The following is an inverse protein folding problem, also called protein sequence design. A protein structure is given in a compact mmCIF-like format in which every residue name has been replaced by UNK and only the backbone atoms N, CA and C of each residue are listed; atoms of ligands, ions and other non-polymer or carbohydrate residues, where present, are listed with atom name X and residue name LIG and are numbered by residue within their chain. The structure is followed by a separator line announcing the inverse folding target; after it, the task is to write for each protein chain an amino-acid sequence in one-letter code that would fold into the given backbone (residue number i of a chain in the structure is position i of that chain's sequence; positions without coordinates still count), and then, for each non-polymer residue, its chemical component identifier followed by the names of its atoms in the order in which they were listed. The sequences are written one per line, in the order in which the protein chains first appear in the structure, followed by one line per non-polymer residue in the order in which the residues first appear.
data_IF_641467717717
#
_entry.id   IF_641467717717
#
_cell.length_a   1.000
_cell.length_b   1.000
_cell.length_c   1.000
_cell.angle_alpha   90.00
_cell.angle_beta   90.00
_cell.angle_gamma   90.00
#
_symmetry.space_group_name_H-M   'P 1'
#
loop_
_entity.id
_entity.type
_entity.pdbx_description
1 polymer ?
#
# COMPACT_ATOMS: atom_id res chain seq x y z
N UNK A 1 -25.11 0.56 -9.61
CA UNK A 1 -25.23 -0.26 -8.23
C UNK A 1 -26.08 -1.49 -8.02
N UNK A 2 -25.66 -1.94 -6.73
CA UNK A 2 -26.05 -3.32 -6.46
C UNK A 2 -27.34 -3.37 -6.27
N UNK A 3 -27.83 -2.03 -5.58
CA UNK A 3 -29.51 -1.98 -5.80
C UNK A 3 -29.69 -1.95 -6.86
N UNK A 4 -29.81 -1.52 -7.65
CA UNK A 4 -30.09 -1.89 -8.99
C UNK A 4 -30.74 -3.23 -9.50
N UNK A 5 -30.39 -4.45 -8.82
CA UNK A 5 -30.67 -5.74 -9.42
C UNK A 5 -31.80 -6.01 -8.57
N UNK A 6 -32.52 -6.55 -8.58
CA UNK A 6 -33.52 -7.35 -8.19
C UNK A 6 -33.13 -8.69 -7.98
N UNK A 7 -33.01 -8.78 -6.33
CA UNK A 7 -31.80 -9.72 -5.65
C UNK A 7 -33.24 -10.98 -6.03
N UNK A 8 -34.68 -10.84 -5.80
CA UNK A 8 -35.40 -12.19 -6.18
C UNK A 8 -35.37 -13.08 -6.97
N UNK A 9 -35.31 -12.26 -8.37
CA UNK A 9 -35.18 -13.13 -9.53
C UNK A 9 -33.53 -13.68 -9.47
N UNK A 10 -32.32 -13.31 -9.02
CA UNK A 10 -31.32 -14.21 -9.22
C UNK A 10 -31.48 -15.82 -8.52
N UNK A 11 -30.60 -16.56 -9.00
CA UNK A 11 -30.36 -18.01 -9.02
C UNK A 11 -29.90 -18.14 -7.28
N UNK A 12 -29.61 -19.11 -6.65
CA UNK A 12 -29.32 -19.35 -5.59
C UNK A 12 -27.79 -19.07 -5.49
N UNK A 13 -26.87 -19.14 -6.50
CA UNK A 13 -25.27 -18.95 -6.35
C UNK A 13 -25.20 -17.50 -6.24
N UNK A 14 -25.98 -16.90 -7.43
CA UNK A 14 -26.37 -15.27 -7.67
C UNK A 14 -26.58 -14.53 -6.58
N UNK A 15 -27.50 -14.86 -5.66
CA UNK A 15 -27.82 -14.58 -3.93
C UNK A 15 -26.63 -14.75 -3.14
N UNK A 16 -26.24 -15.74 -3.08
CA UNK A 16 -24.84 -15.34 -2.44
C UNK A 16 -23.70 -14.40 -2.57
N UNK A 17 -23.61 -14.07 -4.07
CA UNK A 17 -22.97 -13.54 -4.45
C UNK A 17 -23.55 -11.94 -4.00
N UNK A 18 -24.44 -11.52 -4.43
CA UNK A 18 -25.41 -10.75 -4.24
C UNK A 18 -24.92 -10.14 -2.81
N UNK A 19 -25.27 -11.13 -1.84
CA UNK A 19 -25.41 -10.42 0.16
C UNK A 19 -23.73 -10.44 0.48
N UNK A 20 -22.65 -11.20 -0.08
CA UNK A 20 -21.44 -11.05 0.06
C UNK A 20 -20.98 -9.78 -0.29
N UNK A 21 -21.37 -9.19 -1.47
CA UNK A 21 -20.97 -7.85 -2.66
C UNK A 21 -21.43 -6.43 -1.28
N UNK A 22 -23.14 -6.95 -1.25
CA UNK A 22 -23.67 -6.19 -0.14
C UNK A 22 -22.82 -5.60 1.21
N UNK A 23 -22.70 -6.91 2.05
CA UNK A 23 -21.76 -6.75 3.09
C UNK A 23 -20.67 -5.74 2.77
N UNK A 24 -19.72 -6.46 1.66
CA UNK A 24 -18.43 -5.78 1.75
C UNK A 24 -18.57 -4.30 1.22
N UNK A 25 -19.67 -4.33 0.51
CA UNK A 25 -20.14 -2.00 0.46
C UNK A 25 -20.73 -1.95 1.37
N UNK A 26 -21.43 -2.50 2.49
CA UNK A 26 -21.76 -1.35 4.02
C UNK A 26 -20.57 -1.96 4.65
N UNK A 27 -19.61 -2.31 4.81
CA UNK A 27 -18.18 -2.35 5.49
C UNK A 27 -17.58 -1.26 4.65
N UNK A 28 -16.92 -0.84 3.32
CA UNK A 28 -16.40 -0.03 3.03
C UNK A 28 -17.08 1.12 3.26
N UNK A 29 -18.23 1.57 3.51
CA UNK A 29 -19.35 2.83 3.49
C UNK A 29 -18.90 3.43 5.11
N UNK A 30 -19.11 2.43 5.51
CA UNK A 30 -18.80 2.23 7.09
C UNK A 30 -17.40 2.88 7.75
N UNK A 31 -16.54 3.33 6.65
CA UNK A 31 -15.46 3.76 6.94
C UNK A 31 -16.06 5.37 6.57
N UNK A 32 -16.46 5.48 5.77
CA UNK A 32 -16.65 6.96 5.60
C UNK A 32 -16.77 8.31 6.48
N UNK A 33 -16.20 9.57 5.45
CA UNK A 33 -15.67 10.42 6.92
C UNK A 33 -14.33 10.16 8.15
N UNK A 34 -13.59 8.90 7.76
CA UNK A 34 -12.82 8.53 8.44
C UNK A 34 -11.39 8.40 7.67
N UNK A 35 -11.43 8.79 6.73
CA UNK A 35 -10.05 8.40 5.65
C UNK A 35 -8.62 8.98 6.34
N UNK A 36 -8.85 9.84 7.25
CA UNK A 36 -7.85 10.40 7.86
C UNK A 36 -7.07 9.79 8.74
N UNK A 37 -7.84 8.80 9.70
CA UNK A 37 -7.00 7.79 10.16
C UNK A 37 -6.58 6.45 9.94
N UNK A 38 -6.43 6.44 8.48
CA UNK A 38 -5.81 5.21 7.97
C UNK A 38 -4.35 6.01 8.07
N UNK A 39 -3.50 4.47 8.86
CA UNK A 39 -2.04 5.15 8.95
C UNK A 39 -1.50 5.05 7.77
N UNK A 40 -1.33 5.28 6.84
CA UNK A 40 -0.64 5.00 5.50
C UNK A 40 1.01 4.28 5.86
N UNK A 41 1.38 4.77 6.46
CA UNK A 41 3.18 4.30 6.63
C UNK A 41 3.00 3.36 8.40
N UNK A 42 2.24 2.93 8.17
CA UNK A 42 1.80 1.54 9.36
C UNK A 42 3.30 0.42 9.58
N UNK A 43 3.88 0.61 10.35
CA UNK A 43 5.09 -0.41 10.50
C UNK A 43 4.52 -1.95 9.85
N UNK A 44 5.17 -2.42 9.52
CA UNK A 44 5.27 -3.73 8.58
C UNK A 44 3.79 -3.61 7.68
N UNK A 45 2.80 -3.28 8.31
CA UNK A 45 1.13 -3.37 7.16
C UNK A 45 1.40 -2.24 5.98
N UNK A 46 1.97 -0.83 6.21
CA UNK A 46 2.12 0.51 5.83
C UNK A 46 2.31 0.12 4.36
N UNK A 47 2.49 1.19 3.59
CA UNK A 47 2.80 1.38 2.02
C UNK A 47 4.40 1.18 1.42
N UNK A 48 5.61 1.13 2.82
CA UNK A 48 6.17 0.60 2.53
C UNK A 48 6.96 -0.91 2.01
N UNK A 49 6.24 -1.76 3.54
CA UNK A 49 6.38 -3.21 3.12
C UNK A 49 5.01 -3.61 2.25
N UNK A 50 4.05 -3.06 1.77
CA UNK A 50 2.96 -3.40 0.56
C UNK A 50 4.11 -2.88 -0.85
N UNK A 51 4.67 -1.98 -0.88
CA UNK A 51 5.15 -1.92 -1.84
C UNK A 51 6.27 -2.76 -2.29
N UNK A 52 7.09 -3.01 -1.49
CA UNK A 52 7.88 -3.75 -1.79
C UNK A 52 7.47 -5.77 -2.04
N UNK A 53 6.20 -5.91 -1.12
CA UNK A 53 6.02 -6.95 -1.32
C UNK A 53 5.07 -7.11 -2.91
N UNK A 54 4.40 -6.22 -3.44
CA UNK A 54 4.05 -5.95 -4.78
C UNK A 54 5.20 -6.30 -5.41
N UNK A 55 6.25 -5.63 -5.55
CA UNK A 55 7.34 -5.71 -6.53
C UNK A 55 7.77 -6.92 -6.45
N UNK A 56 7.99 -8.03 -4.81
CA UNK A 56 8.69 -8.97 -5.12
C UNK A 56 8.15 -10.72 -5.46
N UNK A 57 6.94 -10.02 -5.34
CA UNK A 57 6.15 -11.45 -5.70
C UNK A 57 5.50 -11.26 -6.74
N UNK A 58 5.75 -10.04 -7.60
CA UNK A 58 5.21 -9.97 -8.97
C UNK A 58 5.57 -11.08 -9.62
N UNK A 59 4.50 -11.58 -10.28
CA UNK A 59 4.37 -12.73 -11.21
C UNK A 59 4.36 -12.87 -12.69
N UNK A 60 6.12 -13.13 -13.27
CA UNK A 60 5.75 -13.06 -14.50
C UNK A 60 5.42 -14.26 -15.56
N UNK A 61 4.02 -14.38 -16.75
CA UNK A 61 3.91 -15.05 -17.45
C UNK A 61 3.74 -15.25 -18.54
N UNK A 62 4.20 -13.69 -19.18
CA UNK A 62 4.68 -13.11 -20.52
C UNK A 62 5.76 -12.13 -20.54
N UNK A 63 5.66 -12.22 -21.87
CA UNK A 63 7.24 -10.97 -22.10
C UNK A 63 6.52 -9.63 -21.73
N UNK A 64 4.96 -9.25 -22.01
CA UNK A 64 4.84 -7.74 -21.50
C UNK A 64 4.66 -7.84 -20.34
N UNK A 65 4.47 -8.67 -19.68
CA UNK A 65 4.31 -8.94 -17.93
C UNK A 65 5.91 -7.84 -17.17
N UNK A 66 6.89 -7.86 -18.38
CA UNK A 66 8.34 -6.86 -17.75
C UNK A 66 7.73 -5.49 -18.10
N UNK A 67 7.26 -5.10 -18.98
CA UNK A 67 6.46 -3.81 -19.74
C UNK A 67 5.50 -3.22 -18.23
N UNK A 68 4.95 -3.73 -17.74
CA UNK A 68 3.77 -3.87 -16.61
C UNK A 68 4.36 -3.49 -15.39
N UNK A 69 5.80 -4.59 -15.25
CA UNK A 69 6.46 -4.45 -13.74
C UNK A 69 7.41 -3.19 -14.01
N UNK A 70 7.84 -2.53 -15.23
CA UNK A 70 8.81 -1.89 -15.00
C UNK A 70 7.83 -0.16 -15.28
N UNK A 71 7.01 -0.51 -15.67
CA UNK A 71 5.73 0.48 -15.36
C UNK A 71 5.31 1.59 -14.08
N UNK A 72 5.26 -0.22 -13.35
CA UNK A 72 5.19 -0.20 -11.68
C UNK A 72 5.82 0.44 -11.19
N UNK A 73 7.17 -0.05 -11.40
CA UNK A 73 8.33 0.19 -10.01
C UNK A 73 8.76 2.21 -11.08
N UNK A 74 8.43 2.30 -12.02
CA UNK A 74 8.44 3.80 -12.23
C UNK A 74 7.98 4.90 -11.66
N UNK A 75 6.51 4.35 -11.46
CA UNK A 75 5.60 4.91 -10.95
C UNK A 75 5.60 4.89 -9.21
N UNK A 76 6.54 4.18 -8.86
CA UNK A 76 6.68 4.30 -7.24
C UNK A 76 6.94 5.73 -6.56
N UNK A 77 7.63 6.78 -7.60
CA UNK A 77 7.91 7.80 -6.90
C UNK A 77 6.99 8.75 -6.63
N UNK A 78 5.81 8.76 -7.95
CA UNK A 78 5.08 9.35 -7.67
C UNK A 78 3.87 9.14 -6.84
N UNK A 79 3.58 7.75 -7.03
CA UNK A 79 2.73 6.93 -5.77
C UNK A 79 3.18 7.62 -4.20
N UNK A 80 4.85 6.98 -4.41
CA UNK A 80 4.67 7.65 -2.59
C UNK A 80 4.80 8.92 -2.26
N UNK A 81 4.83 9.94 -3.20
CA UNK A 81 5.17 11.32 -3.16
C UNK A 81 3.69 11.74 -2.59
N UNK A 82 2.51 11.02 -2.94
CA UNK A 82 1.09 11.76 -2.76
C UNK A 82 0.88 11.10 -1.62
N UNK A 83 1.37 9.74 -1.18
CA UNK A 83 1.17 9.10 -0.07
C UNK A 83 2.10 9.95 1.45
N UNK A 84 3.04 10.72 1.11
CA UNK A 84 3.53 11.70 1.91
C UNK A 84 2.40 13.21 1.84
N UNK A 85 2.07 13.52 1.01
CA UNK A 85 1.53 15.01 0.64
C UNK A 85 0.15 14.42 1.87
N UNK A 86 -0.92 13.36 1.69
CA UNK A 86 -1.26 13.24 2.59
C UNK A 86 -1.24 12.76 4.05
N UNK A 87 -0.08 12.10 4.17
CA UNK A 87 0.56 11.83 5.57
C UNK A 87 0.94 13.39 6.25
N UNK A 88 1.48 14.50 5.22
CA UNK A 88 1.45 15.59 6.07
C UNK A 88 0.13 16.38 6.20
N UNK A 89 -0.45 16.36 5.79
CA UNK A 89 -2.29 16.70 6.21
C UNK A 89 -2.66 16.29 7.05
N UNK A 90 -2.37 14.80 6.82
CA UNK A 90 -3.11 14.20 8.61
C UNK A 90 -2.25 14.70 9.96
N UNK A 91 -0.60 15.23 9.25
CA UNK A 91 -0.05 15.86 10.30
C UNK A 91 -0.62 17.07 11.52
N UNK A 92 -1.18 17.76 10.23
CA UNK A 92 -1.71 19.17 10.09
C UNK A 92 -3.02 19.27 10.84
N UNK A 93 -3.52 18.14 10.63
CA UNK A 93 -5.15 18.30 10.86
C UNK A 93 -5.31 17.36 12.25
N UNK A 94 -4.06 17.14 12.95
CA UNK A 94 -3.42 16.02 14.30
C UNK A 94 -4.01 15.15 14.10
N UNK A 95 -4.20 14.15 13.30
CA UNK A 95 -4.03 12.73 13.16
C UNK A 95 -2.54 11.90 12.94
N UNK A 96 -1.69 12.17 13.14
CA UNK A 96 -0.31 11.93 12.96
C UNK A 96 -0.33 10.51 13.95
N UNK A 97 0.11 9.79 13.54
CA UNK A 97 0.57 8.63 14.35
C UNK A 97 1.92 9.07 15.44
N UNK A 98 1.67 8.10 16.88
CA UNK A 98 2.70 8.52 17.74
C UNK A 98 3.75 8.34 17.61
N UNK A 99 5.12 9.04 18.52
CA UNK A 99 6.42 9.17 17.73
C UNK A 99 7.18 8.03 17.69
N UNK A 100 6.78 7.12 18.77
CA UNK A 100 7.50 5.55 18.56
C UNK A 100 6.59 4.68 17.48
N UNK A 101 5.89 4.95 16.95
CA UNK A 101 5.20 4.51 15.32
C UNK A 101 5.72 4.73 14.58
N UNK A 102 5.88 6.32 14.60
CA UNK A 102 6.89 6.99 13.58
C UNK A 102 8.19 6.69 13.04
N UNK A 103 8.67 6.43 14.21
CA UNK A 103 10.12 6.06 14.22
C UNK A 103 10.40 4.31 14.17
N UNK A 104 9.46 3.85 14.07
CA UNK A 104 9.11 1.99 13.64
C UNK A 104 9.38 2.39 11.93
N UNK A 105 8.36 3.09 11.27
CA UNK A 105 7.99 3.66 10.17
C UNK A 105 9.58 4.10 9.22
N UNK A 106 10.03 4.57 10.12
CA UNK A 106 11.36 5.10 9.79
C UNK A 106 12.46 4.04 9.36
N UNK A 107 12.60 3.46 10.63
CA UNK A 107 13.22 2.02 10.99
C UNK A 107 13.06 1.12 9.60
N UNK A 108 11.70 0.88 9.03
CA UNK A 108 11.56 0.45 8.18
C UNK A 108 11.75 0.65 6.40
N UNK A 109 11.63 2.03 6.52
CA UNK A 109 12.36 2.50 5.31
C UNK A 109 13.50 2.35 5.09
N UNK A 110 14.61 2.81 6.07
CA UNK A 110 15.99 2.54 6.52
C UNK A 110 16.26 0.92 5.83
N UNK A 111 15.24 -0.17 6.60
CA UNK A 111 15.53 -1.36 6.19
C UNK A 111 15.74 -1.55 4.26
N UNK A 112 14.39 -1.30 4.22
CA UNK A 112 13.79 -1.75 2.53
C UNK A 112 15.31 -0.79 1.44
N UNK A 113 15.10 0.15 2.17
CA UNK A 113 16.55 0.73 1.06
C UNK A 113 17.77 0.35 1.08
N UNK A 114 18.07 -0.21 2.47
CA UNK A 114 19.48 -1.05 2.91
C UNK A 114 19.19 -2.66 2.08
N UNK A 115 17.80 -3.17 1.62
CA UNK A 115 17.94 -4.52 1.88
C UNK A 115 17.28 -5.11 0.41
N UNK A 116 16.55 -4.30 -0.09
CA UNK A 116 15.38 -4.83 -1.11
C UNK A 116 16.29 -5.05 -2.44
N UNK A 117 17.46 -4.81 -2.77
CA UNK A 117 17.86 -4.26 -4.14
C UNK A 117 18.90 -6.37 -4.05
N UNK A 118 18.68 -7.03 -3.09
CA UNK A 118 18.89 -8.18 -3.49
C UNK A 118 17.80 -9.00 -4.11
N UNK A 119 16.91 -8.44 -4.01
CA UNK A 119 15.55 -9.43 -4.32
C UNK A 119 15.01 -8.39 -5.80
N UNK A 120 14.65 -7.60 -5.75
CA UNK A 120 14.53 -6.20 -6.98
C UNK A 120 15.55 -6.14 -7.85
N UNK A 121 16.70 -6.87 -7.37
CA UNK A 121 17.66 -6.70 -8.64
C UNK A 121 18.56 -7.37 -9.15
N UNK A 122 19.24 -8.43 -7.74
CA UNK A 122 20.25 -8.78 -8.15
C UNK A 122 19.73 -10.23 -8.52
N UNK A 123 18.04 -10.91 -8.14
CA UNK A 123 17.44 -11.72 -8.60
C UNK A 123 16.58 -11.37 -9.60
N UNK A 124 16.33 -9.90 -10.40
CA UNK A 124 15.20 -10.02 -11.07
C UNK A 124 15.49 -10.81 -12.24
N UNK A 125 16.86 -10.98 -12.98
CA UNK A 125 17.44 -11.49 -13.88
C UNK A 125 16.61 -13.03 -14.11
N UNK A 126 16.67 -13.87 -12.53
CA UNK A 126 16.41 -15.34 -12.45
C UNK A 126 14.45 -15.65 -12.71
N UNK A 127 14.20 -14.09 -12.18
CA UNK A 127 12.59 -14.05 -12.28
C UNK A 127 11.52 -14.26 -13.53
N UNK A 128 12.67 -13.74 -14.71
CA UNK A 128 12.36 -13.42 -16.09
C UNK A 128 12.43 -14.87 -16.64
N UNK A 129 13.58 -15.33 -16.35
CA UNK A 129 14.25 -16.35 -17.45
C UNK A 129 13.15 -17.23 -18.28
N UNK A 130 12.46 -17.54 -18.00
CA UNK A 130 11.17 -18.81 -18.08
C UNK A 130 10.65 -17.67 -19.51
N UNK A 131 10.71 -16.24 -19.99
CA UNK A 131 9.66 -15.87 -20.62
C UNK A 131 9.74 -16.17 -22.30
N UNK A 132 11.57 -16.30 -22.38
CA UNK A 132 11.38 -16.43 -23.98
C UNK A 132 11.75 -15.38 -24.51
N UNK A 133 12.55 -14.36 -24.11
CA UNK A 133 13.22 -13.46 -23.90
C UNK A 133 14.21 -13.29 -24.87
N UNK A 134 15.09 -13.08 -25.75
CA UNK A 134 16.25 -12.65 -26.39
C UNK A 134 17.17 -12.33 -25.64
N UNK A 135 18.30 -12.69 -25.81
CA UNK A 135 19.35 -11.66 -25.19
C UNK A 135 19.06 -10.45 -24.91
N UNK A 136 19.11 -9.84 -26.19
CA UNK A 136 19.29 -8.48 -26.57
C UNK A 136 17.87 -7.49 -25.62
N UNK A 137 16.62 -8.31 -25.90
CA UNK A 137 15.44 -7.95 -24.60
C UNK A 137 16.02 -8.02 -22.86
N UNK A 138 16.54 -9.22 -23.09
CA UNK A 138 16.52 -9.96 -21.53
C UNK A 138 17.54 -8.52 -20.69
N UNK A 139 18.62 -8.43 -21.85
CA UNK A 139 19.49 -7.55 -21.65
C UNK A 139 18.49 -6.07 -21.12
N UNK A 140 18.15 -5.06 -22.15
CA UNK A 140 17.54 -4.26 -22.24
C UNK A 140 16.56 -3.99 -20.90
N UNK A 141 15.82 -5.01 -20.48
CA UNK A 141 14.79 -5.33 -19.22
C UNK A 141 15.27 -5.07 -17.96
N UNK A 142 16.27 -6.16 -17.81
CA UNK A 142 17.34 -6.00 -16.27
C UNK A 142 18.18 -4.51 -16.60
N UNK A 143 18.52 -4.04 -17.12
CA UNK A 143 19.28 -2.52 -16.80
C UNK A 143 18.41 -1.56 -16.83
N UNK A 144 17.04 -1.91 -17.20
CA UNK A 144 16.08 -0.78 -17.07
C UNK A 144 15.25 -0.82 -15.74
N UNK A 145 15.15 -2.22 -15.36
CA UNK A 145 14.85 -2.60 -14.40
C UNK A 145 15.76 -2.15 -13.20
N UNK A 146 17.33 -1.93 -12.95
CA UNK A 146 17.77 -1.39 -12.24
C UNK A 146 18.16 0.00 -12.61
N UNK A 147 17.97 0.27 -13.31
CA UNK A 147 18.06 2.16 -13.54
C UNK A 147 16.90 2.61 -12.81
N UNK A 148 15.58 2.01 -13.01
CA UNK A 148 14.02 2.38 -12.12
C UNK A 148 14.74 2.24 -11.34
N UNK A 149 14.84 1.13 -10.32
CA UNK A 149 15.24 1.08 -9.00
C UNK A 149 15.77 1.62 -8.35
N UNK A 150 16.92 2.33 -9.18
CA UNK A 150 17.79 3.36 -8.74
C UNK A 150 17.19 4.93 -8.70
N UNK A 151 16.40 5.37 -9.88
CA UNK A 151 15.78 6.47 -9.80
C UNK A 151 14.44 6.81 -9.26
N UNK A 152 13.60 5.72 -9.19
CA UNK A 152 12.09 6.01 -8.64
C UNK A 152 12.24 5.14 -7.48
N UNK A 153 12.40 4.29 -6.80
CA UNK A 153 12.15 2.99 -6.06
C UNK A 153 12.99 4.02 -4.62
N UNK A 154 14.65 3.40 -4.51
CA UNK A 154 15.01 4.15 -3.73
C UNK A 154 14.89 6.03 -3.41
N UNK A 155 14.47 6.42 -4.31
CA UNK A 155 14.72 8.15 -4.24
C UNK A 155 13.30 7.66 -3.56
N UNK A 156 12.00 7.28 -3.80
CA UNK A 156 10.76 7.08 -3.25
C UNK A 156 10.57 7.05 -1.29
N UNK A 157 11.66 5.91 -1.26
CA UNK A 157 11.39 5.53 0.22
C UNK A 157 12.56 6.43 0.97
N UNK A 158 13.56 6.64 0.15
CA UNK A 158 14.65 8.04 1.11
C UNK A 158 13.44 9.43 1.37
N UNK A 159 12.59 9.59 0.36
CA UNK A 159 11.73 10.85 -0.01
C UNK A 159 10.51 10.54 1.66
N UNK A 160 9.97 9.45 1.53
CA UNK A 160 9.25 8.57 3.14
C UNK A 160 10.22 9.12 4.60
N UNK A 161 11.24 8.57 4.22
CA UNK A 161 12.15 8.53 5.39
C UNK A 161 12.24 10.04 6.10
N UNK A 162 12.50 10.83 4.89
CA UNK A 162 12.53 12.15 5.47
C UNK A 162 11.46 13.14 5.75
N UNK A 163 10.75 12.83 4.95
CA UNK A 163 8.98 13.07 5.71
C UNK A 163 8.84 12.48 7.01
N UNK A 164 8.56 11.54 7.11
CA UNK A 164 8.47 10.99 9.08
C UNK A 164 8.96 11.67 9.70
N UNK A 165 10.39 11.32 9.54
CA UNK A 165 11.34 12.28 10.19
C UNK A 165 11.18 13.17 10.91
N UNK A 166 10.45 14.25 9.54
CA UNK A 166 10.11 15.89 9.70
C UNK A 166 9.05 16.04 10.52
N UNK A 167 7.76 14.99 10.22
CA UNK A 167 6.74 14.73 10.72
C UNK A 167 6.94 14.13 12.42
N UNK A 168 7.64 13.73 12.62
CA UNK A 168 8.17 12.19 13.71
C UNK A 168 7.42 13.44 15.17
N UNK A 169 7.30 14.46 15.82
CA UNK A 169 7.18 15.06 16.82
C UNK A 169 6.07 15.77 16.06
N UNK A 170 4.92 15.91 15.30
CA UNK A 170 4.10 16.08 15.50
C UNK A 170 2.93 15.39 15.81
N UNK A 171 2.70 13.97 15.86
CA UNK A 171 1.89 12.89 16.71
C UNK A 171 1.68 13.60 18.21
N UNK A 172 0.65 13.84 18.64
CA UNK A 172 0.66 14.53 20.10
C UNK A 172 -0.48 13.21 20.66
N UNK A 173 -0.85 12.17 20.36
CA UNK A 173 -2.13 11.46 20.56
C UNK A 173 -1.09 10.14 20.96
N UNK A 174 -1.18 9.89 22.24
CA UNK A 174 -0.63 8.95 22.59
C UNK A 174 -1.42 7.14 23.02
N UNK A 175 -2.82 7.69 23.13
CA UNK A 175 -4.48 6.97 23.34
C UNK A 175 -4.65 5.99 22.37
N UNK A 176 -3.79 6.21 20.91
CA UNK A 176 -4.30 5.73 19.51
C UNK A 176 -5.49 6.06 19.30
N UNK A 177 -6.54 5.09 19.16
CA UNK A 177 -7.98 5.48 18.47
C UNK A 177 -8.73 6.26 19.05
N UNK A 178 -8.50 5.37 20.76
CA UNK A 178 -9.43 6.24 21.65
C UNK A 178 -9.32 8.17 21.37
N UNK A 179 -8.08 8.39 21.47
CA UNK A 179 -7.65 9.94 21.98
C UNK A 179 -8.32 10.43 20.70
N UNK A 180 -9.06 9.97 19.85
CA UNK A 180 -9.70 10.86 18.50
C UNK A 180 -11.19 10.83 18.85
N UNK A 181 -11.76 10.41 19.51
CA UNK A 181 -13.33 10.57 20.28
C UNK A 181 -14.44 9.83 19.01
N UNK A 182 -15.02 10.84 18.87
CA UNK A 182 -15.88 10.31 18.22
C UNK A 182 -15.62 9.35 16.77
N UNK A 183 -14.53 10.44 15.90
CA UNK A 183 -14.19 9.35 14.92
C UNK A 183 -13.80 8.76 14.84
N UNK A 184 -12.61 8.54 16.06
CA UNK A 184 -11.72 7.16 16.71
C UNK A 184 -13.15 5.88 16.48
N UNK A 185 -13.89 6.23 17.72
CA UNK A 185 -14.54 5.48 17.68
C UNK A 185 -15.26 4.62 16.46
N UNK A 186 -16.00 5.60 15.76
CA UNK A 186 -16.11 5.20 14.35
C UNK A 186 -15.09 4.33 13.50
N UNK A 187 -14.48 4.80 13.46
CA UNK A 187 -13.24 4.04 12.90
C UNK A 187 -12.94 2.85 13.53
N UNK A 188 -12.91 2.48 14.62
CA UNK A 188 -12.56 1.58 15.06
C UNK A 188 -13.54 0.02 15.00
N UNK A 189 -15.19 0.97 15.46
CA UNK A 189 -16.48 0.23 14.40
C UNK A 189 -16.20 -0.45 13.54
N UNK A 190 -15.87 -0.06 12.16
CA UNK A 190 -15.37 0.21 11.15
C UNK A 190 -14.66 -1.36 10.66
N UNK A 191 -13.69 -1.07 11.62
CA UNK A 191 -12.25 -2.32 11.63
C UNK A 191 -12.71 -3.63 12.08
N UNK A 192 -13.57 -3.41 13.21
CA UNK A 192 -13.67 -4.78 13.99
C UNK A 192 -15.24 -5.09 12.77
N UNK A 193 -15.71 -4.44 12.62
CA UNK A 193 -16.99 -5.42 11.43
C UNK A 193 -15.34 -5.62 10.01
N UNK A 194 -15.28 -5.07 9.36
CA UNK A 194 -14.27 -5.00 8.60
C UNK A 194 -13.44 -7.07 9.01
N UNK A 195 -12.70 -6.98 10.19
CA UNK A 195 -11.50 -7.91 10.23
C UNK A 195 -12.69 -9.05 11.24
N UNK A 196 -13.67 -9.16 11.74
CA UNK A 196 -14.63 -10.31 12.32
C UNK A 196 -16.02 -9.99 11.71
N UNK A 197 -16.35 -9.87 11.22
CA UNK A 197 -17.61 -9.81 10.37
C UNK A 197 -18.57 -9.51 11.55
N UNK A 198 -18.49 -8.69 12.63
CA UNK A 198 -19.46 -8.79 13.55
C UNK A 198 -20.33 -7.58 13.89
N UNK A 199 -21.39 -7.12 13.77
CA UNK A 199 -22.11 -5.59 14.09
C UNK A 199 -21.62 -5.35 15.64
#
# INVERSE_FOLDING_TARGET
DLEEFDRSGLTSSQKQTYDTLESYFEIQLSYDGTTELQSIFAPQSGIVANLFTTLSEFTFYEKDDTDLYLAVLKDTKRYMDECIEFTRKQAEDGYFMAEDIAQQSIDECEKHIKNDKSVLVDEFESRIKSLGLSDSEKKTVVETNKKYFEEYYIPALKSANSALESLKKSGKNEEGLCGYGKIGKKYYSAIVKDKTSSS
#
